data_IF_247749724346
#
_entry.id   IF_247749724346
#
_cell.length_a   1.000
_cell.length_b   1.000
_cell.length_c   1.000
_cell.angle_alpha   90.00
_cell.angle_beta   90.00
_cell.angle_gamma   90.00
#
_symmetry.space_group_name_H-M   'P 1'
#
loop_
_entity.id
_entity.type
_entity.pdbx_description
1 polymer ?
#
# COMPACT_ATOMS: atom_id res chain seq x y z
N UNK A 1 -27.31 30.19 -2.17
CA UNK A 1 -27.09 28.79 -3.49
C UNK A 1 -26.00 29.01 -4.50
N UNK A 2 -25.30 28.78 -4.66
CA UNK A 2 -23.86 28.69 -5.88
C UNK A 2 -24.83 27.67 -7.37
N UNK A 3 -25.36 28.25 -8.66
CA UNK A 3 -25.42 26.83 -9.13
C UNK A 3 -24.65 25.82 -9.52
N UNK A 4 -24.93 24.77 -8.60
CA UNK A 4 -23.80 23.67 -9.05
C UNK A 4 -23.98 23.30 -10.36
N UNK A 5 -22.72 23.06 -10.70
CA UNK A 5 -22.68 22.51 -12.24
C UNK A 5 -23.34 21.37 -12.56
N UNK A 6 -23.87 21.19 -14.03
CA UNK A 6 -24.85 19.87 -14.17
C UNK A 6 -24.64 18.84 -13.74
N UNK A 7 -22.91 18.86 -14.22
CA UNK A 7 -21.73 17.33 -14.32
C UNK A 7 -22.07 16.96 -12.47
N UNK A 8 -22.29 17.46 -11.78
CA UNK A 8 -21.90 17.58 -9.96
C UNK A 8 -23.09 16.83 -9.50
N UNK A 9 -24.73 17.68 -10.15
CA UNK A 9 -25.70 17.54 -10.12
C UNK A 9 -26.16 15.81 -10.51
N UNK A 10 -25.71 15.48 -11.21
CA UNK A 10 -26.00 14.53 -12.31
C UNK A 10 -25.22 13.20 -11.57
N UNK A 11 -23.92 13.15 -10.79
CA UNK A 11 -23.29 12.56 -10.15
C UNK A 11 -23.96 12.52 -8.47
N UNK A 12 -24.57 13.52 -8.01
CA UNK A 12 -25.07 13.37 -6.72
C UNK A 12 -26.99 12.60 -6.82
N UNK A 13 -27.39 12.71 -7.99
CA UNK A 13 -28.13 11.71 -8.58
C UNK A 13 -28.32 10.63 -8.33
N UNK A 14 -26.65 10.35 -8.40
CA UNK A 14 -26.13 8.67 -8.98
C UNK A 14 -25.50 8.14 -7.74
N UNK A 15 -25.41 8.96 -6.73
CA UNK A 15 -24.14 8.76 -5.89
C UNK A 15 -24.81 7.62 -4.58
N UNK A 16 -24.25 6.13 -4.87
CA UNK A 16 -25.06 4.91 -4.13
C UNK A 16 -23.44 4.65 -3.25
N UNK A 17 -23.89 5.09 -2.12
CA UNK A 17 -22.80 5.07 -0.75
C UNK A 17 -22.31 3.38 -0.65
N UNK A 18 -23.13 2.17 -1.21
CA UNK A 18 -23.35 1.25 -0.71
C UNK A 18 -22.06 0.49 -2.18
N UNK A 19 -21.84 1.13 -3.12
CA UNK A 19 -21.01 0.64 -4.54
C UNK A 19 -19.69 1.36 -4.29
N UNK A 20 -19.59 2.22 -2.95
CA UNK A 20 -17.94 2.90 -2.98
C UNK A 20 -17.28 1.59 -2.05
N UNK A 21 -17.81 0.96 -0.93
CA UNK A 21 -17.45 0.21 -0.55
C UNK A 21 -17.12 -1.61 -0.72
N UNK A 22 -16.74 -2.45 -0.54
CA UNK A 22 -16.33 -4.01 -0.26
C UNK A 22 -15.49 -4.26 0.63
N UNK A 23 -15.88 -5.29 1.67
CA UNK A 23 -14.85 -6.20 2.59
C UNK A 23 -14.70 -7.62 1.43
N UNK A 24 -13.41 -7.99 1.92
CA UNK A 24 -13.17 -9.51 1.62
C UNK A 24 -13.62 -10.16 1.50
N UNK A 25 -14.57 -10.53 2.97
CA UNK A 25 -15.37 -11.33 3.23
C UNK A 25 -16.87 -11.36 3.34
N UNK A 26 -17.31 -10.25 2.59
CA UNK A 26 -18.68 -10.00 2.24
C UNK A 26 -18.96 -10.10 0.49
N UNK A 27 -19.63 -10.88 0.63
CA UNK A 27 -20.10 -11.05 -0.99
C UNK A 27 -20.89 -10.24 -1.25
N UNK A 28 -20.88 -9.56 -2.55
CA UNK A 28 -21.31 -7.95 -3.26
C UNK A 28 -21.65 -7.92 -4.83
N UNK A 29 -22.14 -9.04 -5.55
CA UNK A 29 -22.21 -8.94 -7.01
C UNK A 29 -22.46 -8.17 -7.84
N UNK A 30 -22.79 -7.05 -7.30
CA UNK A 30 -23.05 -6.05 -8.04
C UNK A 30 -21.74 -5.22 -8.54
N UNK A 31 -20.48 -5.31 -7.50
CA UNK A 31 -19.40 -4.66 -7.26
C UNK A 31 -18.38 -5.48 -7.50
N UNK A 32 -18.61 -7.35 -7.27
CA UNK A 32 -17.57 -7.71 -7.18
C UNK A 32 -16.91 -8.46 -8.76
N UNK A 33 -16.83 -7.47 -9.64
CA UNK A 33 -16.27 -7.45 -10.96
C UNK A 33 -15.26 -6.28 -11.01
N UNK A 34 -14.31 -6.74 -12.13
CA UNK A 34 -13.04 -5.83 -12.25
C UNK A 34 -12.99 -4.62 -12.47
N UNK A 35 -14.47 -4.49 -13.12
CA UNK A 35 -14.84 -2.54 -12.90
C UNK A 35 -14.76 -1.89 -12.20
N UNK A 36 -15.33 -2.52 -11.00
CA UNK A 36 -15.72 -1.45 -10.30
C UNK A 36 -14.26 -1.68 -9.17
N UNK A 37 -13.67 -3.17 -8.64
CA UNK A 37 -12.55 -3.23 -8.07
C UNK A 37 -11.06 -3.45 -8.71
N UNK A 38 -10.92 -3.36 -9.96
CA UNK A 38 -9.77 -3.50 -10.65
C UNK A 38 -9.07 -5.11 -10.43
N UNK A 39 -8.63 -5.61 -11.51
CA UNK A 39 -8.11 -6.85 -11.60
C UNK A 39 -7.76 -7.35 -10.51
N UNK A 40 -6.62 -6.98 -9.50
CA UNK A 40 -6.01 -6.56 -8.10
C UNK A 40 -6.78 -7.41 -7.12
N UNK A 41 -7.86 -6.34 -6.90
CA UNK A 41 -8.84 -6.64 -5.42
C UNK A 41 -9.63 -8.10 -6.26
N UNK A 42 -10.51 -7.76 -7.30
CA UNK A 42 -11.12 -8.95 -8.11
C UNK A 42 -10.39 -10.40 -7.77
N UNK A 43 -9.08 -10.36 -8.14
CA UNK A 43 -8.57 -11.80 -7.87
C UNK A 43 -8.41 -11.94 -6.11
N UNK A 44 -7.63 -11.07 -5.49
CA UNK A 44 -7.95 -11.48 -4.22
C UNK A 44 -9.01 -11.76 -3.46
N UNK A 45 -10.23 -10.93 -3.94
CA UNK A 45 -11.66 -11.45 -3.08
C UNK A 45 -11.85 -13.10 -3.73
N UNK A 46 -11.49 -13.46 -5.08
CA UNK A 46 -11.62 -14.34 -5.45
C UNK A 46 -10.91 -15.50 -4.40
N UNK A 47 -9.72 -15.46 -4.50
CA UNK A 47 -9.09 -16.38 -3.26
C UNK A 47 -8.82 -16.35 -1.91
N UNK A 48 -9.74 -15.02 -1.11
CA UNK A 48 -9.92 -14.97 0.30
C UNK A 48 -11.86 -16.08 0.00
N UNK A 49 -12.29 -15.56 -0.85
CA UNK A 49 -13.79 -16.71 -1.29
C UNK A 49 -13.63 -18.01 -1.16
N UNK A 50 -12.62 -18.53 -1.77
CA UNK A 50 -11.99 -19.85 -1.83
C UNK A 50 -10.84 -20.47 -0.76
N UNK A 51 -10.93 -19.64 0.37
CA UNK A 51 -10.08 -19.56 1.36
C UNK A 51 -8.52 -19.93 1.55
N UNK A 52 -8.11 -19.47 0.25
CA UNK A 52 -6.37 -19.05 0.75
C UNK A 52 -6.37 -18.27 1.65
N UNK A 53 -4.78 -18.41 2.05
CA UNK A 53 -4.41 -17.53 3.26
C UNK A 53 -4.22 -15.83 2.61
N UNK A 54 -5.34 -15.49 2.42
CA UNK A 54 -5.35 -13.98 1.78
C UNK A 54 -5.47 -12.91 3.48
N UNK A 55 -4.89 -12.27 4.01
CA UNK A 55 -4.72 -11.03 4.82
C UNK A 55 -6.19 -10.37 4.01
N UNK A 56 -6.63 -10.30 5.97
CA UNK A 56 -8.23 -9.05 5.34
C UNK A 56 -7.99 -8.03 5.05
N UNK A 57 -8.99 -7.50 4.32
CA UNK A 57 -8.92 -6.09 3.61
C UNK A 57 -10.16 -5.47 2.96
N UNK A 58 -10.28 -4.47 2.49
CA UNK A 58 -11.53 -4.00 2.07
C UNK A 58 -10.85 -3.07 0.85
N UNK A 59 -12.03 -2.53 -0.29
CA UNK A 59 -11.50 -1.89 -1.01
C UNK A 59 -12.31 -0.50 -1.73
N UNK A 60 -11.87 0.87 -1.97
CA UNK A 60 -12.65 1.70 -2.22
C UNK A 60 -12.75 1.24 -4.02
N UNK A 61 -13.88 1.02 -4.08
CA UNK A 61 -14.49 1.15 -5.90
C UNK A 61 -13.92 2.13 -6.98
N UNK A 62 -13.95 1.74 -7.87
CA UNK A 62 -13.49 2.72 -9.17
C UNK A 62 -14.98 3.82 -8.77
N UNK A 63 -16.11 3.45 -8.46
CA UNK A 63 -16.96 4.65 -8.32
C UNK A 63 -16.32 5.99 -7.56
N UNK A 64 -15.62 5.76 -6.18
CA UNK A 64 -15.00 6.44 -5.40
C UNK A 64 -14.14 7.59 -6.08
N UNK A 65 -13.17 7.10 -7.18
CA UNK A 65 -12.65 7.95 -8.28
C UNK A 65 -13.59 8.22 -8.84
N UNK A 66 -14.71 7.91 -9.25
CA UNK A 66 -16.01 8.76 -10.14
C UNK A 66 -16.21 9.89 -9.99
N UNK A 67 -16.90 10.22 -8.46
CA UNK A 67 -17.19 10.20 -7.57
C UNK A 67 -16.46 11.57 -6.93
N UNK A 68 -15.23 11.68 -7.15
CA UNK A 68 -13.87 12.73 -6.15
C UNK A 68 -14.36 14.16 -6.04
N UNK A 69 -14.89 14.00 -7.44
CA UNK A 69 -14.80 15.59 -7.78
C UNK A 69 -15.98 15.87 -6.99
N UNK A 70 -17.50 15.61 -7.05
CA UNK A 70 -18.55 16.47 -5.67
C UNK A 70 -17.97 15.44 -4.09
N UNK A 71 -17.43 14.63 -4.06
CA UNK A 71 -16.73 14.43 -2.44
C UNK A 71 -16.03 15.91 -2.52
N UNK A 72 -15.06 16.06 -3.21
CA UNK A 72 -14.25 17.20 -2.40
C UNK A 72 -15.02 18.47 -2.18
N UNK A 73 -16.48 18.90 -3.52
CA UNK A 73 -17.22 19.88 -3.01
C UNK A 73 -17.92 19.81 -1.95
N UNK A 74 -18.49 18.89 -1.71
CA UNK A 74 -19.55 18.78 -0.54
C UNK A 74 -19.10 17.88 0.69
N UNK A 75 -18.49 19.20 2.00
CA UNK A 75 -18.14 18.70 3.14
C UNK A 75 -18.81 17.84 3.79
N UNK A 76 -19.95 17.61 4.11
CA UNK A 76 -20.99 16.68 4.46
C UNK A 76 -20.94 15.10 4.12
N UNK A 77 -20.76 15.52 2.96
CA UNK A 77 -20.46 13.43 1.88
C UNK A 77 -18.75 13.66 2.44
N UNK A 78 -18.18 14.23 2.26
CA UNK A 78 -16.65 13.75 2.53
C UNK A 78 -16.38 13.16 3.99
N UNK A 79 -17.35 13.82 4.80
CA UNK A 79 -17.72 13.64 6.19
C UNK A 79 -18.45 11.83 6.35
N UNK A 80 -19.03 12.15 5.71
CA UNK A 80 -19.75 10.57 5.36
C UNK A 80 -19.14 9.46 5.34
N UNK A 81 -18.20 9.54 3.96
CA UNK A 81 -17.60 8.51 3.42
C UNK A 81 -16.22 8.43 4.49
N UNK A 82 -15.65 9.07 5.31
CA UNK A 82 -14.79 8.90 6.38
C UNK A 82 -15.31 8.25 7.53
N UNK A 83 -16.46 8.29 7.79
CA UNK A 83 -17.47 7.69 8.96
C UNK A 83 -17.32 6.12 8.45
N UNK A 84 -17.69 5.77 6.95
CA UNK A 84 -17.68 4.61 6.46
C UNK A 84 -16.23 3.46 6.53
N UNK A 85 -14.87 4.35 5.96
CA UNK A 85 -13.86 3.83 6.45
C UNK A 85 -13.41 3.65 7.64
N UNK A 86 -13.60 4.66 8.70
CA UNK A 86 -13.48 4.03 10.02
C UNK A 86 -14.25 2.98 10.65
N UNK A 87 -15.56 2.35 9.82
CA UNK A 87 -16.44 1.47 9.97
C UNK A 87 -15.66 0.18 9.19
N UNK A 88 -15.22 0.45 8.34
CA UNK A 88 -13.91 -1.03 7.56
C UNK A 88 -12.84 -1.34 8.07
N UNK A 89 -12.13 0.39 8.82
CA UNK A 89 -10.79 -0.44 9.53
C UNK A 89 -11.53 -1.13 10.74
N UNK A 90 -12.57 -0.83 11.47
CA UNK A 90 -13.04 -1.43 12.63
C UNK A 90 -13.74 -2.88 12.24
N UNK A 91 -13.97 -3.54 11.25
CA UNK A 91 -14.04 -4.72 10.83
C UNK A 91 -12.90 -5.40 10.68
N UNK A 92 -11.97 -4.93 10.37
CA UNK A 92 -10.73 -5.52 10.50
C UNK A 92 -9.96 -5.73 11.76
N UNK A 93 -10.44 -4.71 12.68
CA UNK A 93 -10.38 -4.70 14.10
C UNK A 93 -10.59 -5.94 14.50
N UNK A 94 -12.21 -5.98 14.46
CA UNK A 94 -12.94 -7.36 14.60
C UNK A 94 -12.02 -8.72 14.29
N UNK A 95 -11.54 -8.57 12.85
CA UNK A 95 -11.78 -9.98 12.46
C UNK A 95 -10.08 -10.08 12.64
N UNK A 96 -9.29 -9.38 12.88
CA UNK A 96 -7.45 -9.71 12.69
C UNK A 96 -7.29 -9.56 14.91
N UNK A 97 -8.27 -9.20 15.50
CA UNK A 97 -7.97 -9.33 16.70
C UNK A 97 -6.96 -8.04 17.35
N UNK A 98 -6.61 -7.25 15.98
CA UNK A 98 -5.43 -6.17 16.51
C UNK A 98 -6.19 -4.71 16.64
N UNK A 99 -5.58 -3.84 16.95
CA UNK A 99 -5.99 -2.49 16.69
C UNK A 99 -5.67 -1.54 16.47
N UNK A 100 -6.29 -0.38 15.08
CA UNK A 100 -5.26 0.67 14.64
C UNK A 100 -5.11 2.07 15.16
N UNK A 101 -3.81 1.88 15.40
CA UNK A 101 -3.65 2.80 16.86
C UNK A 101 -2.48 2.42 17.55
N UNK A 102 -2.77 0.89 18.06
CA UNK A 102 -2.81 0.81 19.29
C UNK A 102 -1.01 0.48 19.47
N UNK A 103 -0.48 1.29 20.36
CA UNK A 103 1.24 0.46 20.53
C UNK A 103 1.57 -0.92 20.63
N UNK A 104 0.62 -1.52 21.62
CA UNK A 104 0.69 -2.74 22.62
C UNK A 104 0.10 -3.66 21.01
N UNK A 105 -0.45 -3.93 20.51
CA UNK A 105 -1.17 -4.67 19.09
C UNK A 105 -1.64 -4.15 18.08
N UNK A 106 -0.54 -3.34 17.36
CA UNK A 106 -0.96 -2.62 16.17
C UNK A 106 -1.66 -3.21 15.26
N UNK A 107 -2.50 -2.61 14.47
CA UNK A 107 -2.77 -2.74 13.20
C UNK A 107 -2.05 -1.99 12.27
N UNK A 108 -1.44 -3.04 11.17
CA UNK A 108 -0.57 -2.66 10.43
C UNK A 108 -1.81 -2.68 9.00
N UNK A 109 -1.30 -1.31 7.89
CA UNK A 109 -2.10 -1.40 6.94
C UNK A 109 -1.29 -1.36 5.36
N UNK A 110 -1.44 -2.03 4.62
CA UNK A 110 -0.74 -1.35 2.94
C UNK A 110 -2.03 -0.95 2.13
N UNK A 111 -1.89 0.12 1.63
CA UNK A 111 -2.81 0.66 0.61
C UNK A 111 -2.13 0.85 -0.98
N UNK A 112 -2.96 -0.20 -1.54
CA UNK A 112 -2.21 -0.43 -2.68
C UNK A 112 -3.42 0.17 -4.26
N UNK A 113 -3.06 0.84 -5.27
CA UNK A 113 -4.08 0.57 -6.07
C UNK A 113 -4.32 -0.87 -6.41
N UNK A 114 -5.36 -0.40 -7.39
CA UNK A 114 -5.99 -1.62 -8.30
C UNK A 114 -6.75 -0.80 -9.38
N UNK A 115 -5.84 -1.29 -11.10
CA UNK A 115 -6.74 -0.65 -11.74
C UNK A 115 -7.19 -1.90 -12.49
N UNK A 116 -8.66 -1.72 -13.49
CA UNK A 116 -9.07 -2.83 -14.53
C UNK A 116 -8.05 -3.78 -15.43
N UNK A 117 -7.21 -2.75 -15.77
CA UNK A 117 -6.07 -3.65 -16.25
C UNK A 117 -4.93 -3.49 -15.69
N UNK A 118 -4.00 -4.48 -15.73
CA UNK A 118 -2.71 -4.63 -14.97
C UNK A 118 -1.35 -3.37 -15.15
N UNK A 119 -1.15 -2.65 -14.74
CA UNK A 119 -0.40 -1.83 -15.13
C UNK A 119 1.35 -2.04 -13.95
N UNK A 120 1.97 -3.07 -13.95
CA UNK A 120 3.11 -3.34 -12.84
C UNK A 120 3.94 -2.29 -12.68
N UNK A 121 4.19 -1.61 -11.96
CA UNK A 121 5.69 -0.75 -11.45
C UNK A 121 4.66 1.02 -11.85
N UNK A 122 3.41 0.75 -12.28
CA UNK A 122 2.97 2.41 -12.53
C UNK A 122 2.16 3.01 -11.66
N UNK A 123 1.38 2.17 -10.53
CA UNK A 123 1.14 2.93 -9.51
C UNK A 123 1.56 2.67 -8.21
N UNK A 124 1.53 3.91 -7.53
CA UNK A 124 2.41 3.91 -6.40
C UNK A 124 1.31 2.58 -5.40
N UNK A 125 2.14 2.44 -4.11
CA UNK A 125 1.67 2.03 -2.95
C UNK A 125 2.06 2.14 -2.17
N UNK A 126 1.82 2.17 -0.92
CA UNK A 126 2.26 2.69 0.85
C UNK A 126 2.09 1.68 1.69
N UNK A 127 2.94 0.85 2.54
CA UNK A 127 3.21 -0.25 3.40
C UNK A 127 3.52 0.37 4.07
N UNK A 128 2.98 -0.60 5.37
CA UNK A 128 3.13 -0.29 6.89
C UNK A 128 2.38 1.05 7.26
N UNK A 129 1.15 1.49 6.70
CA UNK A 129 0.56 2.57 7.29
C UNK A 129 -0.34 2.07 8.83
N UNK A 130 -0.59 3.04 9.42
CA UNK A 130 -0.81 2.85 10.87
C UNK A 130 0.67 3.39 11.83
N UNK A 131 1.79 3.22 11.25
CA UNK A 131 2.69 3.16 11.80
C UNK A 131 3.46 4.48 12.43
N UNK A 132 3.66 5.15 13.62
CA UNK A 132 4.43 6.52 14.39
C UNK A 132 5.53 5.51 14.83
N UNK A 133 6.41 7.37 15.17
CA UNK A 133 7.29 6.88 16.98
C UNK A 133 7.06 5.87 17.53
N UNK A 134 5.95 5.76 18.45
CA UNK A 134 5.30 5.42 19.36
C UNK A 134 5.33 3.79 19.16
N UNK A 135 4.35 3.19 17.65
CA UNK A 135 4.32 2.26 17.50
C UNK A 135 5.87 1.38 17.04
N UNK A 136 6.40 2.00 16.83
CA UNK A 136 7.51 1.75 16.30
C UNK A 136 8.50 1.48 17.29
N UNK A 137 8.34 2.39 18.22
CA UNK A 137 9.33 1.51 19.39
C UNK A 137 8.61 0.60 20.63
N UNK A 138 7.33 0.53 19.96
CA UNK A 138 6.56 -0.44 21.16
C UNK A 138 6.72 -1.73 20.24
N UNK A 139 6.99 -1.84 18.82
CA UNK A 139 6.83 -3.11 18.47
C UNK A 139 8.14 -3.60 18.62
N UNK A 140 9.18 -2.54 18.33
CA UNK A 140 10.80 -2.68 18.26
C UNK A 140 10.81 -3.86 19.64
N UNK A 141 10.58 -4.01 20.63
CA UNK A 141 10.42 -4.34 21.62
C UNK A 141 10.32 -5.86 21.88
N UNK A 142 9.24 -6.34 20.82
CA UNK A 142 8.47 -7.64 20.53
C UNK A 142 9.98 -8.58 20.15
N UNK A 143 9.95 -9.82 20.62
CA UNK A 143 10.78 -11.06 20.33
C UNK A 143 10.93 -11.13 19.02
N UNK A 144 11.88 -10.74 18.41
CA UNK A 144 12.29 -11.01 16.72
C UNK A 144 12.13 -9.70 16.13
N UNK A 145 11.09 -8.60 16.59
CA UNK A 145 10.62 -7.34 15.66
C UNK A 145 11.69 -6.24 15.92
N UNK A 146 12.69 -6.35 16.51
CA UNK A 146 13.46 -5.09 16.95
C UNK A 146 13.72 -4.62 15.48
N UNK A 147 14.46 -4.97 14.66
CA UNK A 147 15.07 -4.92 13.52
C UNK A 147 14.00 -4.68 11.91
N UNK A 148 13.16 -4.91 12.16
CA UNK A 148 11.85 -4.76 11.36
C UNK A 148 11.31 -3.93 11.58
N UNK A 149 10.52 -3.59 12.84
CA UNK A 149 9.99 -2.25 13.32
C UNK A 149 10.47 -1.07 12.52
N UNK A 150 11.93 -0.65 12.83
CA UNK A 150 12.37 0.35 12.35
C UNK A 150 12.92 0.24 10.62
N UNK A 151 12.80 -0.75 10.20
CA UNK A 151 12.92 -1.15 8.52
C UNK A 151 11.15 -0.79 8.16
N UNK A 152 10.54 -1.34 8.90
CA UNK A 152 9.45 -0.61 8.22
C UNK A 152 9.00 0.25 8.34
N UNK A 153 9.28 0.99 9.70
CA UNK A 153 9.31 2.76 10.13
C UNK A 153 10.41 3.61 8.87
N UNK A 154 11.41 3.58 8.24
CA UNK A 154 12.07 4.39 7.40
C UNK A 154 10.98 3.95 6.18
N UNK A 155 10.85 2.81 6.15
CA UNK A 155 10.38 2.83 4.79
C UNK A 155 8.84 3.45 4.80
N UNK A 156 8.15 3.63 5.32
CA UNK A 156 7.32 4.53 5.41
C UNK A 156 6.84 6.04 5.16
N UNK A 157 8.09 6.29 6.04
CA UNK A 157 8.70 7.40 5.86
C UNK A 157 9.29 7.55 4.55
N UNK A 158 10.47 7.37 4.10
CA UNK A 158 10.70 6.91 2.43
C UNK A 158 9.62 7.28 1.91
N UNK A 159 8.28 6.15 1.86
CA UNK A 159 7.34 6.20 0.63
C UNK A 159 6.87 7.76 0.53
N UNK A 160 6.30 8.01 2.21
CA UNK A 160 5.68 9.26 2.81
C UNK A 160 6.39 11.00 1.73
N UNK A 161 7.80 10.56 1.99
CA UNK A 161 8.24 11.67 1.31
C UNK A 161 8.03 11.86 -0.37
N UNK A 162 7.94 10.25 -0.76
CA UNK A 162 8.43 10.23 -2.00
C UNK A 162 6.66 10.38 -2.50
N UNK A 163 5.89 10.53 -1.67
CA UNK A 163 4.72 10.85 -2.22
C UNK A 163 4.14 12.44 -1.84
N UNK A 164 5.44 13.07 -1.37
CA UNK A 164 5.18 14.82 -1.73
C UNK A 164 6.37 15.53 -1.97
N UNK A 165 7.05 14.39 -3.49
CA UNK A 165 7.93 14.50 -4.24
C UNK A 165 9.28 14.77 -3.55
N UNK A 166 9.32 14.25 -2.72
CA UNK A 166 11.30 14.34 -2.60
C UNK A 166 11.73 13.11 -3.24
N UNK A 167 12.44 13.32 -3.90
CA UNK A 167 13.34 12.71 -4.56
C UNK A 167 14.12 11.04 -4.02
N UNK A 168 14.02 9.60 -4.65
CA UNK A 168 14.47 8.51 -3.91
C UNK A 168 15.75 8.56 -3.41
N UNK A 169 16.63 9.25 -4.44
CA UNK A 169 18.14 9.53 -4.27
C UNK A 169 18.43 10.25 -3.29
N UNK A 170 17.67 10.98 -2.44
CA UNK A 170 18.10 11.78 -1.35
C UNK A 170 18.20 10.29 -0.08
N UNK A 171 17.20 9.61 0.03
CA UNK A 171 16.97 8.65 0.87
C UNK A 171 18.02 7.44 0.98
N UNK A 172 18.56 7.30 -0.73
CA UNK A 172 19.07 6.19 -1.07
C UNK A 172 21.05 6.68 -0.22
N UNK A 173 20.81 8.13 -0.58
CA UNK A 173 22.21 8.90 0.03
C UNK A 173 22.37 9.13 1.50
N UNK A 174 21.62 8.68 1.99
CA UNK A 174 21.39 8.52 3.84
C UNK A 174 21.82 7.01 3.83
N UNK A 175 21.39 6.20 2.92
CA UNK A 175 21.51 4.60 3.26
C UNK A 175 23.09 4.13 3.00
N UNK A 176 23.47 4.90 2.21
CA UNK A 176 24.83 4.96 1.54
C UNK A 176 25.87 5.22 2.82
N UNK A 177 25.64 6.57 3.02
CA UNK A 177 26.67 7.28 3.82
C UNK A 177 26.40 6.51 5.36
N UNK A 178 25.27 5.61 6.47
CA UNK A 178 25.31 4.75 6.96
C UNK A 178 25.93 3.59 7.04
N UNK A 179 26.06 2.89 5.43
CA UNK A 179 26.62 1.75 4.98
C UNK A 179 28.13 1.70 5.38
N UNK A 180 28.39 3.07 4.28
CA UNK A 180 29.93 3.52 5.08
C UNK A 180 30.77 3.67 6.31
N UNK A 181 29.64 4.66 7.27
CA UNK A 181 30.03 4.89 8.30
C UNK A 181 30.03 3.17 9.74
N UNK A 182 29.21 2.48 9.21
CA UNK A 182 29.20 1.27 10.20
C UNK A 182 29.72 0.30 9.43
N UNK A 183 30.58 0.44 8.30
CA UNK A 183 31.17 -0.72 7.47
C UNK A 183 30.35 -1.93 6.83
N UNK A 184 29.62 -1.81 6.77
CA UNK A 184 28.47 -2.77 6.36
C UNK A 184 28.12 -2.68 4.88
N UNK A 185 28.36 -4.07 4.28
CA UNK A 185 27.85 -3.79 2.97
C UNK A 185 26.23 -4.24 2.55
N UNK A 186 25.39 -4.96 3.38
CA UNK A 186 24.01 -4.93 3.16
C UNK A 186 23.43 -4.39 3.78
N UNK A 187 21.86 -3.77 3.78
CA UNK A 187 21.10 -3.40 4.66
C UNK A 187 20.66 -4.79 6.12
N UNK A 188 20.56 -5.96 5.71
CA UNK A 188 20.17 -6.98 6.34
C UNK A 188 21.42 -7.25 7.64
N UNK A 189 22.42 -6.56 7.53
CA UNK A 189 23.70 -6.43 8.57
C UNK A 189 23.33 -5.32 9.51
N UNK A 190 22.74 -4.11 9.91
CA UNK A 190 22.56 -3.22 10.74
C UNK A 190 21.94 -3.99 12.03
N UNK A 191 22.08 -3.90 12.98
CA UNK A 191 21.32 -3.74 14.12
C UNK A 191 19.78 -2.97 14.34
N UNK A 192 19.43 -3.64 15.33
CA UNK A 192 18.10 -2.54 15.33
C UNK A 192 18.55 -1.15 15.57
N UNK A 193 19.38 -1.35 16.75
CA UNK A 193 19.67 0.31 17.06
C UNK A 193 20.08 1.36 16.11
N UNK A 194 21.12 0.65 15.08
CA UNK A 194 21.83 1.46 14.02
C UNK A 194 20.31 2.18 13.10
N UNK A 195 19.36 1.05 12.96
CA UNK A 195 18.43 0.81 12.15
C UNK A 195 17.40 1.67 12.71
N UNK A 196 17.16 1.96 14.29
CA UNK A 196 16.30 3.07 14.19
C UNK A 196 16.57 4.62 14.46
N UNK A 197 18.37 4.94 14.34
CA UNK A 197 18.96 5.95 13.86
C UNK A 197 18.75 6.59 12.39
N UNK A 198 18.64 5.43 11.47
CA UNK A 198 18.25 5.48 10.14
C UNK A 198 17.03 5.57 10.09
N UNK A 199 16.13 5.52 10.30
CA UNK A 199 14.83 5.69 10.34
C UNK A 199 14.31 7.62 10.80
N UNK A 200 15.14 7.96 11.84
CA UNK A 200 15.10 9.42 12.55
C UNK A 200 15.77 9.82 11.47
N UNK A 201 16.93 9.66 10.92
CA UNK A 201 17.60 10.45 9.89
C UNK A 201 16.99 10.58 8.62
N UNK A 202 15.76 9.39 8.30
CA UNK A 202 14.90 9.60 7.20
C UNK A 202 13.82 10.63 7.55
N UNK A 203 13.02 10.84 9.33
CA UNK A 203 12.29 12.06 9.31
C UNK A 203 12.84 12.97 9.36
N UNK A 204 14.11 13.35 9.75
CA UNK A 204 14.58 14.68 9.70
C UNK A 204 14.80 14.80 8.03
N UNK A 205 15.10 14.33 7.31
CA UNK A 205 14.48 14.48 5.73
C UNK A 205 13.60 15.30 5.34
N UNK A 206 12.54 14.44 5.55
CA UNK A 206 11.06 15.21 5.70
C UNK A 206 11.04 16.88 6.45
N UNK A 207 12.07 16.89 7.48
CA UNK A 207 11.69 18.32 8.03
C UNK A 207 12.37 19.22 6.95
N UNK A 208 13.60 18.54 6.56
CA UNK A 208 14.35 19.65 5.82
C UNK A 208 13.56 19.88 4.36
N UNK A 209 12.81 19.03 4.06
CA UNK A 209 12.29 19.31 2.83
C UNK A 209 10.55 20.33 3.15
N UNK A 210 10.22 20.25 4.55
CA UNK A 210 9.15 21.02 5.27
C UNK A 210 8.01 20.02 4.71
N UNK A 211 8.08 18.62 4.79
CA UNK A 211 7.53 17.26 4.43
C UNK A 211 6.79 17.25 5.79
N UNK A 212 5.94 17.54 6.41
CA UNK A 212 5.07 16.90 7.59
C UNK A 212 4.71 15.14 7.84
N UNK A 213 5.50 14.81 8.56
CA UNK A 213 5.02 13.46 8.89
C UNK A 213 3.48 13.14 9.63
N UNK A 214 2.70 12.35 8.90
CA UNK A 214 1.15 12.05 9.72
C UNK A 214 1.44 11.33 10.98
N UNK A 215 1.46 11.50 12.19
CA UNK A 215 1.62 10.85 13.49
C UNK A 215 -0.16 10.20 13.49
N UNK A 216 -1.08 11.17 13.26
CA UNK A 216 -2.38 10.21 13.73
C UNK A 216 -2.40 9.38 12.33
N UNK A 217 -2.76 8.15 12.64
CA UNK A 217 -3.09 6.65 12.05
C UNK A 217 -4.06 6.79 11.19
N UNK A 218 -5.42 7.30 11.55
CA UNK A 218 -6.66 7.53 10.89
C UNK A 218 -6.02 8.76 9.72
N UNK A 219 -5.65 9.97 9.97
CA UNK A 219 -5.22 10.96 9.20
C UNK A 219 -4.16 9.97 8.06
N UNK A 220 -3.71 9.45 9.07
CA UNK A 220 -2.40 8.94 7.77
C UNK A 220 -2.58 8.09 6.44
N UNK A 221 -3.94 7.27 7.32
CA UNK A 221 -4.54 6.04 6.34
C UNK A 221 -5.46 6.73 5.21
N UNK A 222 -5.65 8.00 5.75
CA UNK A 222 -6.95 9.04 4.36
C UNK A 222 -5.78 9.73 3.27
N UNK A 223 -4.45 10.33 4.19
CA UNK A 223 -4.28 10.60 2.87
C UNK A 223 -3.36 9.91 2.18
N UNK A 224 -2.73 8.61 2.54
CA UNK A 224 -2.40 7.25 1.82
C UNK A 224 -3.00 6.95 0.98
N UNK A 225 -4.24 7.22 1.02
CA UNK A 225 -5.35 6.90 -0.11
C UNK A 225 -5.56 7.88 -0.97
N UNK A 226 -5.26 9.19 -0.69
CA UNK A 226 -5.26 9.75 -1.56
C UNK A 226 -4.38 10.14 -2.34
N UNK A 227 -3.08 9.51 -2.04
CA UNK A 227 -2.12 9.73 -2.65
C UNK A 227 -2.16 8.31 -3.60
N UNK A 228 -2.73 7.61 -3.34
CA UNK A 228 -2.51 5.79 -4.27
C UNK A 228 -3.60 6.57 -5.00
N UNK A 229 -4.99 7.34 -4.80
CA UNK A 229 -5.65 7.74 -5.77
C UNK A 229 -4.79 8.56 -7.07
N UNK A 230 -4.11 9.37 -6.38
CA UNK A 230 -3.74 10.77 -7.37
C UNK A 230 -2.71 10.10 -8.32
N UNK A 231 -2.07 9.00 -7.66
CA UNK A 231 -0.65 8.13 -8.54
C UNK A 231 -1.05 7.93 -9.78
N UNK A 232 -2.73 8.01 -10.03
CA UNK A 232 -2.92 7.47 -11.15
C UNK A 232 -2.79 8.69 -12.25
N UNK A 233 -2.61 9.89 -11.89
CA UNK A 233 -2.11 11.08 -12.61
C UNK A 233 -0.41 11.50 -13.05
N UNK A 234 0.42 10.50 -12.34
CA UNK A 234 1.58 10.43 -12.24
C UNK A 234 2.19 9.89 -13.51
N UNK A 235 3.24 10.68 -13.79
CA UNK A 235 3.96 10.37 -15.48
C UNK A 235 4.43 8.73 -15.70
N UNK A 236 4.63 7.95 -14.95
CA UNK A 236 4.69 6.62 -15.10
C UNK A 236 2.94 5.70 -15.65
N UNK A 237 2.18 5.96 -14.65
CA UNK A 237 0.93 5.78 -15.25
C UNK A 237 0.08 6.52 -16.39
N UNK A 238 0.47 7.70 -16.90
CA UNK A 238 -0.18 8.33 -18.11
C UNK A 238 0.94 7.45 -19.29
N UNK A 239 2.12 7.67 -18.95
CA UNK A 239 2.78 7.15 -19.76
C UNK A 239 2.46 5.06 -20.21
N UNK A 240 2.24 4.88 -19.32
CA UNK A 240 1.18 3.01 -19.65
C UNK A 240 0.15 3.01 -19.70
N UNK A 241 -1.04 4.17 -19.68
CA UNK A 241 -2.51 4.50 -20.23
C UNK A 241 -2.04 4.84 -21.56
N UNK A 242 -1.78 5.78 -22.11
CA UNK A 242 -1.47 5.61 -23.36
C UNK A 242 -0.85 4.92 -24.66
N UNK A 243 0.17 4.14 -23.80
CA UNK A 243 0.31 2.83 -25.18
C UNK A 243 -0.54 1.67 -24.32
N UNK A 244 -1.45 1.83 -23.79
CA UNK A 244 -2.44 0.25 -23.56
C UNK A 244 -3.89 0.96 -24.33
N UNK A 245 -3.61 2.52 -24.20
CA UNK A 245 -5.22 2.97 -24.78
C UNK A 245 -6.04 2.61 -23.81
N UNK A 246 -5.70 2.88 -22.58
CA UNK A 246 -6.33 2.88 -21.51
C UNK A 246 -6.95 4.71 -21.34
N UNK A 247 -8.12 4.57 -20.91
CA UNK A 247 -9.17 5.69 -20.87
C UNK A 247 -8.97 6.53 -19.20
N UNK A 248 -9.06 7.67 -19.38
CA UNK A 248 -8.38 8.62 -18.39
C UNK A 248 -9.92 7.98 -17.13
N UNK A 249 -10.72 7.87 -17.37
CA UNK A 249 -12.05 7.98 -17.47
C UNK A 249 -12.16 6.98 -16.44
N UNK A 250 -11.48 5.64 -16.42
CA UNK A 250 -12.08 4.37 -15.89
C UNK A 250 -11.25 4.22 -14.75
N UNK A 251 -10.24 5.36 -13.85
CA UNK A 251 -9.69 5.20 -12.58
C UNK A 251 -9.25 4.14 -11.75
N UNK A 252 -9.17 4.25 -10.77
CA UNK A 252 -8.94 3.27 -10.32
C UNK A 252 -9.29 3.10 -9.08
N UNK A 253 -9.08 1.50 -8.40
CA UNK A 253 -9.81 1.51 -7.28
C UNK A 253 -8.66 1.37 -6.14
N UNK A 254 -8.61 1.65 -4.86
CA UNK A 254 -7.83 1.60 -3.54
C UNK A 254 -8.41 0.01 -2.90
N UNK A 255 -7.12 -0.42 -2.41
CA UNK A 255 -6.83 -1.79 -1.71
C UNK A 255 -6.48 -1.39 -0.55
N UNK A 256 -7.06 -1.64 1.39
CA UNK A 256 -6.53 -1.52 2.03
C UNK A 256 -6.82 -2.67 2.84
N UNK A 257 -5.54 -3.20 3.17
CA UNK A 257 -5.38 -4.42 3.01
C UNK A 257 -4.47 -4.86 4.31
N UNK A 258 -4.53 -5.80 5.53
CA UNK A 258 -4.20 -6.03 6.77
C UNK A 258 -2.24 -6.18 5.97
N UNK A 259 -1.57 -5.78 6.74
CA UNK A 259 -0.24 -5.90 6.86
C UNK A 259 0.41 -7.10 6.99
N UNK A 260 1.19 -7.84 6.62
CA UNK A 260 1.92 -9.55 6.72
C UNK A 260 3.68 -8.98 6.57
N UNK A 261 4.45 -9.42 7.09
CA UNK A 261 5.86 -8.54 7.80
C UNK A 261 6.51 -9.63 6.74
N UNK A 262 7.34 -10.08 5.66
CA UNK A 262 8.46 -10.63 5.21
C UNK A 262 9.38 -10.61 5.84
N UNK A 263 10.01 -9.21 6.55
CA UNK A 263 11.36 -8.61 6.83
C UNK A 263 11.17 -8.89 8.23
N UNK A 264 10.69 -9.90 9.16
CA UNK A 264 11.01 -10.22 10.69
C UNK A 264 12.47 -10.88 10.90
N UNK A 265 12.38 -12.51 10.60
CA UNK A 265 13.56 -12.66 10.98
C UNK A 265 13.90 -13.88 9.00
N UNK A 266 14.87 -14.54 9.73
CA UNK A 266 15.58 -15.94 8.53
C UNK A 266 14.66 -16.36 8.16
N UNK A 267 13.35 -16.60 8.75
CA UNK A 267 12.02 -17.93 8.27
C UNK A 267 11.01 -17.10 7.76
N UNK A 268 10.80 -15.69 7.11
CA UNK A 268 10.44 -14.53 6.59
C UNK A 268 10.41 -14.24 5.34
N UNK A 269 10.18 -14.16 4.54
CA UNK A 269 9.97 -13.86 3.19
C UNK A 269 8.97 -12.78 2.61
N UNK A 270 9.47 -12.64 1.34
CA UNK A 270 8.59 -12.60 0.02
C UNK A 270 8.67 -12.81 -1.31
N UNK A 271 8.08 -13.20 -1.96
CA UNK A 271 8.33 -13.49 -3.91
C UNK A 271 7.07 -13.81 -4.65
N UNK A 272 7.66 -14.00 -5.53
CA UNK A 272 6.73 -13.79 -6.90
C UNK A 272 7.13 -14.82 -7.60
N UNK A 273 6.00 -15.68 -7.76
CA UNK A 273 5.60 -17.09 -8.59
C UNK A 273 5.27 -16.60 -9.89
N UNK A 274 5.52 -17.81 -11.02
CA UNK A 274 4.43 -17.90 -12.29
C UNK A 274 4.34 -19.25 -11.92
N UNK A 275 3.66 -19.92 -12.37
CA UNK A 275 2.73 -21.96 -12.56
C UNK A 275 3.73 -22.57 -13.71
N UNK A 276 4.21 -21.12 -14.82
CA UNK A 276 4.91 -21.96 -16.48
C UNK A 276 5.71 -20.56 -16.16
N UNK A 277 6.90 -20.85 -17.10
CA UNK A 277 7.56 -19.65 -17.48
C UNK A 277 6.89 -19.12 -18.54
N UNK A 278 7.24 -17.44 -18.12
CA UNK A 278 6.60 -16.42 -19.28
C UNK A 278 7.07 -16.28 -20.73
N UNK A 279 7.95 -17.00 -20.51
CA UNK A 279 8.80 -16.57 -21.87
C UNK A 279 9.03 -18.07 -22.42
N UNK A 280 8.55 -19.05 -22.40
CA UNK A 280 8.50 -20.35 -22.70
C UNK A 280 7.00 -20.62 -23.94
N UNK A 281 6.94 -21.39 -24.64
CA UNK A 281 5.46 -22.08 -24.67
C UNK A 281 4.95 -23.28 -24.56
N UNK A 282 6.01 -23.62 -23.73
CA UNK A 282 6.04 -25.01 -22.80
C UNK A 282 4.19 -24.72 -22.53
N UNK A 283 3.73 -25.80 -22.65
CA UNK A 283 2.21 -26.24 -21.44
C UNK A 283 2.52 -26.87 -20.25
N UNK A 284 4.04 -27.59 -20.04
CA UNK A 284 3.86 -27.68 -18.83
C UNK A 284 4.15 -26.52 -17.19
N UNK A 285 3.31 -27.06 -16.24
CA UNK A 285 3.42 -26.47 -15.52
C UNK A 285 4.80 -27.04 -13.94
N UNK A 286 5.68 -25.49 -14.44
CA UNK A 286 6.56 -25.39 -13.92
C UNK A 286 6.34 -24.05 -13.09
N UNK A 287 7.30 -24.53 -11.84
CA UNK A 287 7.32 -23.26 -11.20
C UNK A 287 8.55 -22.15 -11.49
N UNK A 288 7.92 -20.83 -11.63
CA UNK A 288 9.30 -20.29 -11.90
C UNK A 288 9.25 -18.76 -11.38
N UNK A 289 10.51 -18.32 -10.76
CA UNK A 289 10.12 -17.19 -9.66
C UNK A 289 10.94 -16.73 -8.70
N UNK A 290 11.01 -15.90 -7.94
CA UNK A 290 11.97 -15.29 -6.80
C UNK A 290 11.23 -14.79 -5.71
N UNK A 291 12.01 -14.91 -4.69
CA UNK A 291 11.71 -14.88 -3.27
C UNK A 291 13.35 -14.27 -2.75
N UNK A 292 12.69 -13.57 -1.42
CA UNK A 292 14.33 -12.67 -0.51
C UNK A 292 13.75 -13.37 0.78
N UNK A 293 14.60 -13.86 2.06
CA UNK A 293 14.37 -13.97 3.01
C UNK A 293 14.82 -12.34 3.67
N UNK A 294 14.12 -12.30 5.34
CA UNK A 294 14.16 -10.86 5.71
C UNK A 294 13.95 -9.64 5.03
N UNK A 295 13.03 -9.95 4.19
CA UNK A 295 12.42 -8.73 2.94
C UNK A 295 10.95 -8.61 2.66
N UNK A 296 10.90 -6.75 2.34
CA UNK A 296 9.34 -6.58 1.47
C UNK A 296 9.01 -6.84 0.24
N UNK A 297 8.22 -6.79 -0.29
CA UNK A 297 7.69 -7.03 -1.80
C UNK A 297 8.10 -5.76 -2.67
N UNK A 298 8.76 -4.74 -2.04
CA UNK A 298 9.12 -3.81 -2.75
C UNK A 298 10.65 -3.78 -2.70
N UNK A 299 11.75 -4.51 -2.24
CA UNK A 299 12.79 -4.97 -2.40
C UNK A 299 13.09 -5.78 -3.93
N UNK A 300 11.90 -7.03 -4.05
CA UNK A 300 12.05 -7.99 -5.09
C UNK A 300 11.88 -7.11 -6.16
N UNK A 301 10.74 -5.99 -6.56
CA UNK A 301 10.42 -5.13 -7.38
C UNK A 301 11.60 -4.31 -8.07
N UNK A 302 12.29 -4.19 -6.66
CA UNK A 302 13.55 -3.38 -6.74
C UNK A 302 14.98 -3.55 -7.43
N UNK A 303 15.07 -4.96 -7.30
CA UNK A 303 16.42 -5.27 -7.79
C UNK A 303 17.30 -4.80 -6.99
N UNK A 304 17.14 -4.74 -6.04
CA UNK A 304 18.00 -3.76 -5.00
C UNK A 304 18.39 -5.01 -4.04
N UNK A 305 18.27 -6.06 -4.26
CA UNK A 305 18.36 -7.45 -3.09
C UNK A 305 18.80 -8.41 -3.78
N UNK A 306 19.83 -9.23 -3.80
CA UNK A 306 19.87 -10.86 -4.02
C UNK A 306 18.65 -11.27 -4.00
N UNK A 307 17.88 -12.03 -4.96
CA UNK A 307 16.98 -12.71 -4.68
C UNK A 307 17.36 -14.57 -5.15
N UNK A 308 16.49 -15.11 -4.41
CA UNK A 308 16.83 -16.93 -5.18
C UNK A 308 15.79 -17.21 -5.94
N UNK A 309 15.77 -18.08 -6.70
CA UNK A 309 14.79 -18.92 -7.45
C UNK A 309 14.32 -19.39 -6.42
N UNK A 310 12.95 -19.68 -6.93
CA UNK A 310 12.11 -20.82 -6.40
C UNK A 310 12.16 -22.06 -5.84
N UNK A 311 13.65 -22.48 -6.88
CA UNK A 311 13.94 -23.81 -7.28
C UNK A 311 15.09 -24.03 -5.67
N UNK A 312 15.37 -23.51 -5.40
CA UNK A 312 16.30 -23.27 -3.73
C UNK A 312 15.02 -23.89 -2.73
#
# INVERSE_FOLDING_TARGET
MEKLKPEVIHMLLNYDPKLLFTSFNQLTPKVDNQTFLGAKAHYLKKLYSYKFPVPPGFVLTTEWFRDRTAIKQFPEMYKAILGLIKDKVTELEKITKKKYGDPQNPLLLAVRSGTVISMPGAMDSILNIGMNDQIAESLSKLPGYGWAAWDSYRRLLQNWGMAHGIMRDEFDKIMVNFKELYKVKEKKTFSDKEMRTIAFSYKNLLDKHRVRFEECPFEQLIQAIIFVFQSWYNKRAQIYRKNLQIAEEWGTAVIVQEMVFGNINSESGTGVIFTKIPFEKSSEIVLYGDFSRRSQGEDIVSGLVHALPVSE
#
